data_IF_259727287299
#
_entry.id   IF_259727287299
#
_cell.length_a   1.000
_cell.length_b   1.000
_cell.length_c   1.000
_cell.angle_alpha   90.00
_cell.angle_beta   90.00
_cell.angle_gamma   90.00
#
_symmetry.space_group_name_H-M   'P 1'
#
loop_
_entity.id
_entity.type
_entity.pdbx_description
1 polymer ?
#
# COMPACT_ATOMS: atom_id res chain seq x y z
N UNK A 1 10.72 8.45 3.80
CA UNK A 1 10.50 8.77 2.58
C UNK A 1 10.49 7.41 2.07
N UNK A 2 9.26 7.15 1.13
CA UNK A 2 9.09 5.92 0.44
C UNK A 2 8.86 6.14 -1.35
N UNK A 3 9.96 5.31 -1.72
CA UNK A 3 9.85 5.45 -3.61
C UNK A 3 9.27 4.40 -3.55
N UNK A 4 7.88 4.93 -4.67
CA UNK A 4 7.07 4.46 -5.26
C UNK A 4 7.29 3.98 -6.95
N UNK A 5 6.83 3.49 -7.67
CA UNK A 5 6.61 3.41 -9.07
C UNK A 5 5.21 3.11 -9.50
N UNK A 6 4.46 4.52 -9.93
CA UNK A 6 2.98 4.32 -10.28
C UNK A 6 3.06 4.02 -11.48
N UNK A 7 2.35 2.79 -11.76
CA UNK A 7 1.73 2.40 -13.39
C UNK A 7 0.43 2.39 -13.50
N UNK A 8 0.12 2.68 -15.03
CA UNK A 8 -1.14 2.96 -15.59
C UNK A 8 -1.25 1.46 -16.29
N UNK A 9 -2.42 1.20 -16.00
CA UNK A 9 -2.84 0.13 -16.99
C UNK A 9 -4.32 0.11 -17.71
N UNK A 10 -4.76 0.26 -18.27
CA UNK A 10 -5.72 0.81 -19.60
C UNK A 10 -6.89 -0.44 -19.18
N UNK A 11 -8.60 0.25 -19.00
CA UNK A 11 -9.24 -0.57 -18.79
C UNK A 11 -9.74 -2.28 -19.61
N UNK A 12 -9.62 -3.23 -18.62
CA UNK A 12 -9.34 -5.10 -19.44
C UNK A 12 -11.19 -4.75 -19.26
N UNK A 13 -11.62 -5.78 -20.03
CA UNK A 13 -13.34 -5.95 -20.12
C UNK A 13 -14.00 -6.61 -18.86
N UNK A 14 -12.97 -6.75 -17.62
CA UNK A 14 -13.22 -7.65 -16.61
C UNK A 14 -13.92 -6.30 -14.63
N UNK A 15 -14.04 -6.92 -14.45
CA UNK A 15 -14.35 -5.95 -12.96
C UNK A 15 -12.82 -5.88 -12.41
N UNK A 16 -11.74 -4.64 -13.15
CA UNK A 16 -10.43 -4.83 -12.45
C UNK A 16 -10.45 -4.11 -11.08
N UNK A 17 -9.74 -4.65 -10.33
CA UNK A 17 -9.56 -3.70 -9.18
C UNK A 17 -8.49 -2.50 -9.32
N UNK A 18 -9.00 -1.66 -8.08
CA UNK A 18 -8.90 -0.62 -8.25
C UNK A 18 -7.12 0.18 -8.28
N UNK A 19 -6.48 -0.99 -7.60
CA UNK A 19 -5.20 -1.05 -7.53
C UNK A 19 -4.41 -2.12 -7.42
N UNK A 20 -3.32 -2.42 -7.50
CA UNK A 20 -2.67 -3.76 -7.27
C UNK A 20 -0.90 -3.08 -6.50
N UNK A 21 -0.69 -3.35 -5.73
CA UNK A 21 0.46 -3.48 -4.91
C UNK A 21 1.50 -3.92 -5.04
N UNK A 22 2.87 -4.24 -4.97
CA UNK A 22 3.88 -5.71 -5.30
C UNK A 22 4.71 -4.77 -4.91
N UNK A 23 5.94 -5.46 -3.82
CA UNK A 23 7.00 -4.74 -3.89
C UNK A 23 7.66 -5.79 -4.23
N UNK A 24 9.11 -5.16 -4.89
CA UNK A 24 10.01 -6.00 -6.02
C UNK A 24 11.55 -5.70 -5.39
N UNK A 25 11.89 -6.97 -4.82
CA UNK A 25 13.28 -7.45 -4.50
C UNK A 25 13.98 -6.11 -5.15
N UNK A 26 15.12 -5.73 -4.47
CA UNK A 26 16.30 -4.86 -5.34
C UNK A 26 17.60 -5.81 -5.56
N UNK A 27 17.66 -6.25 -6.47
CA UNK A 27 18.24 -7.48 -6.96
C UNK A 27 19.93 -6.67 -6.54
N UNK A 28 20.35 -5.28 -6.49
CA UNK A 28 21.25 -4.66 -6.81
C UNK A 28 22.11 -4.37 -4.93
N UNK A 29 21.39 -4.45 -4.13
CA UNK A 29 21.83 -4.59 -2.92
C UNK A 29 21.05 -5.02 -1.62
N UNK A 30 21.14 -5.99 -0.80
CA UNK A 30 20.44 -6.75 -0.28
C UNK A 30 20.20 -5.42 1.56
N UNK A 31 21.21 -3.93 1.03
CA UNK A 31 20.89 -3.16 2.11
C UNK A 31 19.39 -2.13 1.63
N UNK A 32 19.28 -2.12 0.13
CA UNK A 32 18.02 -0.97 -0.34
C UNK A 32 16.63 -1.67 -0.19
N UNK A 33 16.03 -0.93 0.63
CA UNK A 33 14.25 -0.90 0.91
C UNK A 33 13.89 -1.62 -0.41
N UNK A 34 12.92 -2.38 -0.38
CA UNK A 34 12.17 -3.18 -1.07
C UNK A 34 11.61 -2.08 -2.20
N UNK A 35 11.09 -1.88 -3.56
CA UNK A 35 10.60 -1.01 -3.91
C UNK A 35 9.00 -1.52 -4.28
N UNK A 36 8.53 -0.71 -4.31
CA UNK A 36 6.92 -0.69 -3.89
C UNK A 36 6.40 -0.05 -5.48
N UNK A 37 5.68 -0.95 -6.14
CA UNK A 37 5.38 -1.06 -7.74
C UNK A 37 3.73 -1.22 -7.34
N UNK A 38 3.09 0.04 -7.42
CA UNK A 38 1.96 0.72 -7.72
C UNK A 38 0.91 0.54 -9.41
N UNK A 39 0.27 -0.40 -9.65
CA UNK A 39 -0.26 -0.26 -10.46
C UNK A 39 -1.39 -0.06 -10.28
N UNK A 40 -2.34 1.20 -10.89
CA UNK A 40 -3.45 1.94 -11.28
C UNK A 40 -4.17 1.10 -12.37
N UNK A 41 -6.04 1.01 -12.28
CA UNK A 41 -6.44 0.46 -13.27
C UNK A 41 -7.81 1.63 -13.73
N UNK A 42 -7.90 1.57 -14.68
CA UNK A 42 -9.54 2.22 -15.04
C UNK A 42 -8.54 3.71 -15.29
N UNK A 43 -9.37 4.82 -14.30
CA UNK A 43 -9.08 5.81 -14.27
C UNK A 43 -8.49 6.51 -13.35
N UNK A 44 -6.94 6.78 -13.28
CA UNK A 44 -6.34 7.02 -12.21
C UNK A 44 -6.46 8.45 -11.68
N UNK A 45 -7.26 8.24 -9.80
CA UNK A 45 -7.30 9.32 -9.83
C UNK A 45 -6.53 9.68 -8.05
N UNK A 46 -6.81 10.72 -7.26
CA UNK A 46 -5.58 11.03 -6.12
C UNK A 46 -6.27 10.53 -5.23
N UNK A 47 -7.46 9.69 -4.87
CA UNK A 47 -7.93 8.67 -4.15
C UNK A 47 -7.72 7.39 -4.39
N UNK A 48 -7.74 6.54 -5.93
CA UNK A 48 -7.17 5.32 -6.20
C UNK A 48 -5.77 5.06 -6.10
N UNK A 49 -4.26 6.26 -5.87
CA UNK A 49 -3.54 6.74 -5.58
C UNK A 49 -3.47 6.07 -4.19
N UNK A 50 -3.71 6.91 -3.70
CA UNK A 50 -3.79 7.17 -2.07
C UNK A 50 -4.36 6.00 -1.47
N UNK A 51 -5.08 5.14 -1.96
CA UNK A 51 -5.91 3.54 -1.33
C UNK A 51 -4.86 2.87 -1.60
N UNK A 52 -3.96 2.83 -2.73
CA UNK A 52 -2.64 2.17 -3.00
C UNK A 52 -1.31 2.34 -1.83
N UNK A 53 -1.34 3.66 -1.68
CA UNK A 53 -0.14 4.11 -1.01
C UNK A 53 -0.64 3.37 0.36
N UNK A 54 -2.02 3.68 1.04
CA UNK A 54 -2.23 3.43 2.24
C UNK A 54 -1.72 2.04 2.80
N UNK A 55 -2.45 0.59 1.40
CA UNK A 55 -2.14 -0.44 1.35
C UNK A 55 -1.04 -0.83 1.67
N UNK A 56 0.07 -0.15 1.27
CA UNK A 56 1.31 -0.55 1.29
C UNK A 56 2.07 -0.31 2.57
N UNK A 57 1.85 0.79 3.38
CA UNK A 57 1.90 1.36 4.58
C UNK A 57 1.22 0.77 5.86
N UNK A 58 -0.17 0.41 5.42
CA UNK A 58 -0.97 -0.84 6.17
C UNK A 58 -0.10 -2.24 6.40
N UNK A 59 0.56 -2.52 5.46
CA UNK A 59 0.93 -3.69 4.96
C UNK A 59 2.46 -3.76 5.85
N UNK A 60 2.75 -3.15 5.50
CA UNK A 60 4.04 -2.41 6.86
C UNK A 60 4.14 -2.60 7.80
N UNK A 61 2.80 -1.94 8.89
CA UNK A 61 2.38 -2.26 10.15
C UNK A 61 2.26 -3.71 10.56
N UNK A 62 1.38 -4.25 9.61
CA UNK A 62 1.24 -5.72 10.00
C UNK A 62 2.23 -6.74 9.97
N UNK A 63 3.31 -6.56 9.58
CA UNK A 63 4.50 -7.57 9.21
C UNK A 63 5.52 -7.04 10.30
N UNK A 64 6.05 -5.76 10.13
CA UNK A 64 6.64 -5.18 10.86
C UNK A 64 8.26 -6.33 9.89
N UNK A 65 8.48 -6.10 9.01
CA UNK A 65 9.13 -7.24 7.96
C UNK A 65 9.49 -6.14 6.90
N UNK A 66 10.62 -5.68 6.94
CA UNK A 66 10.94 -4.81 5.88
C UNK A 66 11.23 -4.97 4.36
N UNK A 67 11.77 -6.30 4.79
CA UNK A 67 12.36 -7.54 3.88
C UNK A 67 11.21 -8.35 3.02
N UNK A 68 10.06 -8.33 3.91
CA UNK A 68 8.56 -9.06 2.77
C UNK A 68 8.70 -8.37 1.43
N UNK A 69 8.26 -9.00 1.16
CA UNK A 69 8.05 -8.86 -0.72
C UNK A 69 6.13 -9.06 -0.38
N UNK A 70 5.33 -7.95 -1.42
CA UNK A 70 3.90 -8.04 -0.58
C UNK A 70 3.49 -7.90 -2.18
N UNK A 71 2.00 -8.64 -2.58
CA UNK A 71 1.49 -9.09 -3.63
C UNK A 71 -0.26 -8.52 -3.47
N UNK A 72 -0.86 -7.50 -3.30
CA UNK A 72 -1.83 -6.99 -2.76
C UNK A 72 -3.10 -6.37 -3.77
N UNK A 73 -3.62 -6.86 -3.83
CA UNK A 73 -5.18 -6.47 -5.03
C UNK A 73 -5.99 -5.48 -3.71
N UNK A 74 -6.21 -3.85 -3.93
CA UNK A 74 -7.06 -3.44 -3.81
C UNK A 74 -8.48 -3.37 -4.65
N UNK A 75 -9.65 -3.43 -4.10
CA UNK A 75 -10.79 -3.31 -4.31
C UNK A 75 -11.65 -2.82 -3.65
N UNK A 76 -12.75 -2.26 -4.14
CA UNK A 76 -14.07 -1.08 -3.42
C UNK A 76 -14.83 -1.45 -2.08
N UNK A 77 -14.99 -3.30 -2.44
CA UNK A 77 -15.89 -4.10 -1.70
C UNK A 77 -14.86 -4.48 -0.86
N UNK A 78 -13.54 -5.22 -0.63
CA UNK A 78 -13.09 -6.07 0.14
C UNK A 78 -12.09 -5.39 0.91
N UNK A 79 -11.44 -4.35 0.05
CA UNK A 79 -10.40 -3.39 1.10
C UNK A 79 -8.93 -4.25 0.17
N UNK A 80 -7.86 -4.21 0.85
CA UNK A 80 -6.58 -4.79 -0.11
C UNK A 80 -6.38 -6.61 0.18
N UNK A 81 -6.17 -7.36 -0.11
CA UNK A 81 -6.28 -8.87 -0.07
C UNK A 81 -5.23 -8.97 -0.84
N UNK A 82 -4.04 -10.25 -0.62
CA UNK A 82 -3.28 -10.46 -1.25
C UNK A 82 -2.43 -11.34 -0.37
N UNK A 83 -1.33 -11.47 -0.58
CA UNK A 83 -0.54 -12.81 0.10
C UNK A 83 1.31 -11.64 -0.13
N UNK A 84 1.97 -12.24 1.22
CA UNK A 84 2.93 -11.79 1.35
C UNK A 84 4.12 -12.65 1.68
N UNK A 85 5.52 -12.35 1.23
CA UNK A 85 6.62 -13.68 1.28
C UNK A 85 8.11 -12.98 1.96
N UNK A 86 8.44 -13.93 3.02
CA UNK A 86 9.29 -13.96 3.34
C UNK A 86 10.32 -14.72 3.35
N UNK A 87 11.35 -14.48 3.70
CA UNK A 87 12.64 -15.60 3.62
C UNK A 87 12.76 -15.83 5.45
N UNK A 88 12.73 -17.11 5.95
CA UNK A 88 12.77 -17.09 7.46
C UNK A 88 14.56 -17.64 7.40
N UNK A 89 14.82 -16.60 8.23
CA UNK A 89 16.25 -16.28 8.84
C UNK A 89 17.21 -17.28 9.32
N UNK A 90 16.26 -18.67 10.09
CA UNK A 90 16.92 -19.32 10.91
C UNK A 90 16.84 -20.69 9.96
N UNK A 91 15.68 -20.93 8.73
CA UNK A 91 15.65 -22.10 8.24
C UNK A 91 15.79 -22.02 6.46
N UNK A 92 16.14 -20.72 5.94
CA UNK A 92 16.06 -20.13 4.51
C UNK A 92 15.05 -20.51 3.78
N UNK A 93 13.65 -20.85 4.09
CA UNK A 93 13.02 -21.44 3.48
C UNK A 93 12.04 -19.85 3.38
N UNK A 94 11.15 -19.86 1.96
CA UNK A 94 10.26 -19.22 2.06
C UNK A 94 8.92 -19.32 2.68
N UNK A 95 8.02 -18.30 3.94
CA UNK A 95 7.26 -18.35 4.33
C UNK A 95 6.21 -17.33 4.04
N UNK A 96 5.30 -17.89 3.04
CA UNK A 96 4.34 -16.77 2.58
C UNK A 96 2.54 -16.64 3.51
N UNK A 97 2.25 -16.02 3.85
CA UNK A 97 1.36 -15.75 4.64
C UNK A 97 0.29 -14.64 3.71
N UNK A 98 -0.87 -15.06 4.00
CA UNK A 98 -2.17 -13.89 2.94
C UNK A 98 -1.87 -12.93 4.32
N UNK A 99 -2.77 -11.91 3.69
CA UNK A 99 -2.81 -10.34 4.15
C UNK A 99 -4.38 -9.72 3.48
N UNK A 100 -4.93 -9.30 4.56
CA UNK A 100 -6.05 -8.83 4.16
C UNK A 100 -6.11 -7.58 4.99
N UNK A 101 -6.16 -6.38 4.68
CA UNK A 101 -6.28 -5.11 5.29
C UNK A 101 -7.53 -4.64 4.68
N UNK A 102 -8.94 -4.30 5.78
CA UNK A 102 -9.90 -3.62 5.77
C UNK A 102 -10.07 -2.15 4.76
N UNK A 103 -10.92 -2.29 4.02
CA UNK A 103 -11.28 -1.09 3.19
C UNK A 103 -11.43 0.08 4.05
N UNK A 104 -12.23 0.49 5.29
CA UNK A 104 -12.07 1.22 6.47
C UNK A 104 -10.57 1.93 7.10
N UNK A 105 -10.14 1.32 6.98
CA UNK A 105 -8.69 1.10 7.54
C UNK A 105 -7.53 1.93 6.41
N UNK A 106 -8.34 1.61 5.55
CA UNK A 106 -7.50 1.95 4.07
C UNK A 106 -7.69 3.53 3.66
N UNK A 107 -9.31 3.66 3.52
CA UNK A 107 -9.85 5.12 3.68
C UNK A 107 -9.01 6.26 5.04
N UNK A 108 -9.19 5.66 5.89
CA UNK A 108 -8.90 6.68 7.13
C UNK A 108 -7.04 7.04 7.05
N UNK A 109 -6.68 6.01 6.56
CA UNK A 109 -4.84 6.44 5.82
C UNK A 109 -4.88 7.16 4.88
N UNK A 110 -5.76 6.50 3.92
CA UNK A 110 -5.86 7.15 2.57
C UNK A 110 -5.58 9.10 2.67
N UNK A 111 -6.96 9.46 3.51
CA UNK A 111 -7.52 10.60 3.42
C UNK A 111 -6.13 11.10 4.18
N UNK A 112 -5.40 10.47 5.52
CA UNK A 112 -4.69 11.25 6.31
C UNK A 112 -3.64 11.59 5.45
N UNK A 113 -3.07 10.70 4.13
CA UNK A 113 -1.63 11.03 3.25
C UNK A 113 -2.44 12.17 2.26
N UNK A 114 -3.78 12.14 2.08
CA UNK A 114 -4.05 13.50 0.96
C UNK A 114 -4.57 14.42 1.55
N UNK A 115 -4.24 14.66 2.86
CA UNK A 115 -4.27 15.76 3.80
C UNK A 115 -2.64 16.62 4.14
N UNK A 116 -1.34 15.38 4.24
CA UNK A 116 -0.36 15.40 3.81
C UNK A 116 0.51 15.70 2.79
N UNK A 117 0.29 14.60 2.23
CA UNK A 117 1.35 14.39 0.77
C UNK A 117 0.41 15.04 -0.80
N UNK A 118 -1.26 15.35 -0.07
CA UNK A 118 -1.93 15.45 -1.51
C UNK A 118 -1.52 16.29 -3.25
N UNK A 119 -0.57 17.11 -2.19
CA UNK A 119 0.08 18.08 -3.85
C UNK A 119 1.27 17.31 -4.82
N UNK A 120 1.96 16.24 -3.64
CA UNK A 120 2.66 15.35 -4.49
C UNK A 120 1.84 14.31 -5.68
N UNK A 121 0.52 13.32 -4.71
CA UNK A 121 -0.05 12.77 -4.79
C UNK A 121 -0.96 13.27 -6.48
N UNK A 122 -1.65 14.88 -6.57
CA UNK A 122 -2.11 14.90 -7.18
C UNK A 122 -1.17 15.29 -8.59
N UNK A 123 -0.03 15.47 -8.40
CA UNK A 123 1.17 16.03 -9.83
C UNK A 123 0.97 14.93 -9.86
N UNK A 124 1.50 13.62 -9.31
CA UNK A 124 1.71 12.51 -10.07
C UNK A 124 0.71 11.62 -10.50
N UNK A 125 -0.42 11.84 -10.04
CA UNK A 125 -1.75 11.67 -11.65
C UNK A 125 -1.80 12.18 -12.63
N UNK A 126 -1.65 13.99 -12.37
CA UNK A 126 -1.08 14.79 -13.71
C UNK A 126 -0.21 14.41 -14.46
N UNK A 127 0.71 13.79 -13.81
CA UNK A 127 1.91 13.18 -14.84
C UNK A 127 1.26 12.06 -15.55
N UNK A 128 0.51 10.97 -15.22
CA UNK A 128 0.23 9.70 -15.55
C UNK A 128 -0.64 10.30 -16.72
N UNK A 129 -1.40 11.21 -16.18
CA UNK A 129 -2.55 11.60 -17.17
C UNK A 129 -1.94 12.33 -18.38
N UNK A 130 -0.79 12.56 -18.29
CA UNK A 130 -0.49 13.54 -19.96
C UNK A 130 -0.79 12.72 -21.20
N UNK A 131 -1.21 13.44 -21.78
CA UNK A 131 -1.83 13.04 -23.50
C UNK A 131 -0.24 12.45 -24.17
N UNK A 132 0.99 13.00 -24.01
CA UNK A 132 1.87 12.52 -25.16
C UNK A 132 2.85 11.70 -24.71
N UNK A 133 1.99 10.48 -23.80
CA UNK A 133 2.97 9.42 -24.23
C UNK A 133 3.92 8.95 -25.20
N UNK A 134 4.80 8.61 -25.04
CA UNK A 134 5.58 8.31 -26.64
C UNK A 134 4.89 7.02 -26.88
N UNK A 135 4.71 6.63 -28.12
CA UNK A 135 3.84 5.48 -29.06
C UNK A 135 5.13 4.17 -27.91
N UNK A 136 3.87 3.42 -27.59
CA UNK A 136 4.67 1.94 -26.81
C UNK A 136 5.23 2.15 -25.83
N UNK A 137 5.06 3.66 -24.74
CA UNK A 137 5.41 3.65 -23.80
C UNK A 137 4.57 3.47 -22.47
N UNK A 138 5.04 2.54 -21.68
CA UNK A 138 4.36 2.05 -20.39
C UNK A 138 4.34 3.61 -19.61
N UNK A 139 3.39 3.90 -19.25
CA UNK A 139 2.74 5.16 -18.22
C UNK A 139 2.95 4.53 -16.95
N UNK A 140 4.46 5.12 -16.37
CA UNK A 140 5.24 4.72 -15.20
C UNK A 140 5.89 6.02 -14.76
N UNK A 141 5.42 6.23 -13.40
CA UNK A 141 6.13 7.36 -12.92
C UNK A 141 6.82 7.14 -11.66
N UNK A 142 7.89 7.54 -11.07
CA UNK A 142 8.74 7.54 -9.45
C UNK A 142 8.27 9.01 -9.08
N UNK A 143 7.67 8.50 -8.17
CA UNK A 143 7.34 9.00 -7.10
C UNK A 143 8.00 8.83 -5.59
N UNK A 144 8.48 10.14 -4.75
CA UNK A 144 8.63 10.10 -3.12
C UNK A 144 7.78 10.99 -2.44
N UNK A 145 7.19 9.73 -1.57
CA UNK A 145 6.45 10.22 -0.82
C UNK A 145 7.10 10.49 0.50
N UNK A 146 6.80 11.76 1.41
CA UNK A 146 7.45 12.04 2.85
C UNK A 146 6.07 10.75 3.63
N UNK A 147 6.34 9.71 4.00
CA UNK A 147 5.73 8.94 5.01
C UNK A 147 6.33 9.69 6.07
N UNK A 148 5.71 10.44 6.83
CA UNK A 148 5.57 10.67 8.16
C UNK A 148 5.66 9.13 8.61
N UNK A 149 6.81 9.13 9.93
CA UNK A 149 6.72 8.28 10.72
C UNK A 149 5.57 8.16 11.45
N UNK A 150 4.42 6.86 11.82
CA UNK A 150 3.57 7.50 12.68
C UNK A 150 3.64 8.64 13.99
N UNK A 151 3.34 9.68 14.00
CA UNK A 151 3.56 10.02 15.35
C UNK A 151 2.97 8.56 16.40
N UNK A 152 3.36 8.35 17.66
CA UNK A 152 2.86 7.41 18.02
C UNK A 152 1.41 7.77 18.91
N UNK A 153 0.97 7.74 17.83
CA UNK A 153 -0.79 7.93 18.57
C UNK A 153 -1.86 6.43 18.15
N UNK A 154 -1.21 5.39 17.34
CA UNK A 154 -2.58 4.62 17.09
C UNK A 154 -1.70 3.63 18.23
N UNK A 155 -1.51 3.79 19.49
CA UNK A 155 -1.74 2.97 20.46
C UNK A 155 -3.00 3.27 20.85
N UNK A 156 -3.60 4.04 21.00
CA UNK A 156 -4.75 4.47 21.58
C UNK A 156 -5.85 3.61 21.38
N UNK A 157 -6.23 2.87 19.83
CA UNK A 157 -7.07 2.23 19.29
C UNK A 157 -7.14 0.76 19.87
N UNK A 158 -5.88 -0.06 20.14
CA UNK A 158 -5.62 -1.33 20.90
C UNK A 158 -6.49 -1.59 22.06
N UNK A 159 -6.13 -0.54 22.98
CA UNK A 159 -6.74 -0.39 24.48
C UNK A 159 -7.93 0.14 25.34
N UNK A 160 -8.91 -0.26 23.77
CA UNK A 160 -10.54 -0.54 23.99
C UNK A 160 -11.69 -1.39 24.00
N UNK A 161 -10.60 -2.74 23.92
CA UNK A 161 -10.85 -4.02 23.55
C UNK A 161 -10.21 -5.16 25.15
N UNK A 162 -10.22 -4.21 26.27
CA UNK A 162 -9.56 -5.43 27.51
C UNK A 162 -10.66 -4.00 28.65
N UNK A 163 -11.64 -3.91 28.63
CA UNK A 163 -12.26 -3.19 29.85
C UNK A 163 -13.81 -3.45 30.09
N UNK A 164 -13.74 -5.09 29.79
CA UNK A 164 -15.66 -5.67 29.53
C UNK A 164 -15.19 -6.92 29.87
N UNK A 165 -15.11 -7.21 31.59
CA UNK A 165 -14.68 -8.51 32.14
C UNK A 165 -14.33 -8.15 33.61
N UNK A 166 -15.23 -8.50 34.10
CA UNK A 166 -15.44 -9.00 36.33
C UNK A 166 -15.61 -7.87 37.02
N UNK A 167 -16.71 -7.45 37.44
CA UNK A 167 -16.59 -7.77 39.05
C UNK A 167 -18.05 -8.32 39.68
N UNK A 168 -18.22 -8.88 39.26
CA UNK A 168 -19.65 -9.72 40.20
C UNK A 168 -18.97 -9.72 41.71
N UNK A 169 -19.80 -10.10 42.74
CA UNK A 169 -19.34 -10.27 43.91
C UNK A 169 -18.61 -9.25 45.13
N UNK A 170 -19.19 -8.65 46.09
CA UNK A 170 -20.34 -9.28 47.10
C UNK A 170 -20.67 -7.98 48.05
#
# INVERSE_FOLDING_TARGET
MLEIMVKLEEEGVEAVPIARVNSVASEESLETPSREVVTLYGTPTAESLALAVAASLEAQKVQRRPDALRDLTISSEAGAVGDTAWRDTSTGEMIRADLAIPLTLLKETAAELLVEGGQAIRRAIAGLLQVEWPEGARRALRIELPVARPSRGSDALLARREADGADCEE
#
